data_IF_913678171363
#
_entry.id   IF_913678171363
#
_cell.length_a   1.000
_cell.length_b   1.000
_cell.length_c   1.000
_cell.angle_alpha   90.00
_cell.angle_beta   90.00
_cell.angle_gamma   90.00
#
_symmetry.space_group_name_H-M   'P 1'
#
loop_
_entity.id
_entity.type
_entity.pdbx_description
1 polymer ?
#
# COMPACT_ATOMS: atom_id res chain seq x y z
N UNK A 1 21.99 -6.76 -5.76
CA UNK A 1 22.11 -4.87 -5.81
C UNK A 1 22.62 -5.33 -7.53
N UNK A 2 22.32 -4.33 -8.12
CA UNK A 2 22.31 -3.72 -9.38
C UNK A 2 23.10 -3.86 -11.04
N UNK A 3 22.25 -4.95 -11.52
CA UNK A 3 22.69 -4.79 -12.80
C UNK A 3 21.61 -4.18 -13.62
N UNK A 4 20.75 -4.22 -13.09
CA UNK A 4 19.57 -4.19 -14.03
C UNK A 4 19.11 -2.39 -13.57
N UNK A 5 19.86 -1.36 -12.98
CA UNK A 5 19.65 -0.05 -13.11
C UNK A 5 20.73 0.17 -13.91
N UNK A 6 21.56 -0.51 -14.60
CA UNK A 6 22.66 0.62 -15.80
C UNK A 6 21.84 1.16 -16.63
N UNK A 7 20.78 0.61 -17.45
CA UNK A 7 20.27 1.10 -18.71
C UNK A 7 19.60 2.37 -17.90
N UNK A 8 18.72 2.32 -17.14
CA UNK A 8 17.73 3.22 -16.59
C UNK A 8 19.29 4.76 -15.96
N UNK A 9 20.26 4.14 -15.21
CA UNK A 9 21.16 5.45 -15.08
C UNK A 9 21.63 6.18 -16.54
N UNK A 10 22.22 5.53 -16.96
CA UNK A 10 22.75 5.84 -18.26
C UNK A 10 21.59 6.57 -19.06
N UNK A 11 20.10 6.60 -19.00
CA UNK A 11 19.29 6.97 -19.56
C UNK A 11 18.96 8.31 -18.85
N UNK A 12 18.84 8.38 -17.35
CA UNK A 12 18.87 9.64 -16.37
C UNK A 12 19.96 10.74 -16.37
N UNK A 13 20.78 10.16 -17.47
CA UNK A 13 21.68 11.38 -17.55
C UNK A 13 22.06 11.67 -19.17
N UNK A 14 21.23 11.06 -19.81
CA UNK A 14 21.28 11.54 -21.07
C UNK A 14 19.80 12.65 -21.39
N UNK A 15 18.48 11.86 -20.85
CA UNK A 15 17.75 12.74 -21.21
C UNK A 15 16.83 13.02 -19.30
N UNK A 16 16.28 13.93 -19.28
CA UNK A 16 15.36 14.28 -17.95
C UNK A 16 14.38 12.89 -17.74
N UNK A 17 14.40 12.58 -16.90
CA UNK A 17 13.03 11.07 -16.10
C UNK A 17 12.57 11.79 -15.01
N UNK A 18 11.04 11.51 -14.85
CA UNK A 18 10.46 11.46 -13.74
C UNK A 18 9.87 10.07 -13.23
N UNK A 19 10.21 9.14 -12.08
CA UNK A 19 9.45 8.09 -11.77
C UNK A 19 8.73 8.24 -10.85
N UNK A 20 7.74 7.71 -10.96
CA UNK A 20 6.06 8.18 -9.97
C UNK A 20 6.18 6.18 -9.41
N UNK A 21 5.91 6.09 -8.38
CA UNK A 21 6.20 5.33 -6.91
C UNK A 21 7.28 4.43 -6.65
N UNK A 22 8.15 5.19 -7.06
CA UNK A 22 9.76 4.66 -6.89
C UNK A 22 10.49 6.02 -6.35
N UNK A 23 11.52 5.99 -5.36
CA UNK A 23 12.58 6.52 -5.13
C UNK A 23 13.68 5.70 -5.19
N UNK A 24 15.35 6.55 -5.78
CA UNK A 24 16.46 6.05 -5.27
C UNK A 24 17.16 7.23 -5.46
N UNK A 25 18.03 7.16 -4.50
CA UNK A 25 18.84 8.57 -4.52
C UNK A 25 20.06 8.71 -4.91
N UNK A 26 20.43 7.03 -5.55
CA UNK A 26 21.77 6.66 -6.83
C UNK A 26 21.19 7.54 -8.21
N UNK A 27 20.06 7.44 -8.65
CA UNK A 27 19.95 8.04 -9.96
C UNK A 27 18.91 9.35 -9.76
N UNK A 28 19.78 9.99 -11.00
CA UNK A 28 19.47 11.43 -11.04
C UNK A 28 18.20 11.69 -11.76
N UNK A 29 17.35 11.09 -11.28
CA UNK A 29 15.47 11.38 -11.83
C UNK A 29 14.32 12.19 -10.84
N UNK A 30 13.65 12.93 -11.04
CA UNK A 30 12.64 13.43 -10.09
C UNK A 30 11.98 12.14 -10.01
N UNK A 31 11.58 12.41 -8.46
CA UNK A 31 10.96 11.17 -8.32
C UNK A 31 8.80 11.75 -7.41
N UNK A 32 8.14 10.79 -7.77
CA UNK A 32 6.63 11.43 -7.23
C UNK A 32 6.36 10.57 -6.73
N UNK A 33 6.05 10.52 -5.20
CA UNK A 33 5.70 9.55 -4.22
C UNK A 33 4.44 9.90 -4.03
N UNK A 34 3.83 8.99 -3.26
CA UNK A 34 2.57 8.93 -2.26
C UNK A 34 3.24 9.49 -0.98
N UNK A 35 1.92 9.79 -0.24
CA UNK A 35 2.49 9.76 1.51
C UNK A 35 2.02 8.02 2.03
N UNK A 36 3.07 7.16 2.03
CA UNK A 36 2.82 5.76 2.09
C UNK A 36 2.42 5.96 3.69
N UNK A 37 3.32 6.53 5.13
CA UNK A 37 4.06 6.72 5.94
C UNK A 37 2.55 7.13 6.73
N UNK A 38 2.12 8.84 6.22
CA UNK A 38 0.66 9.04 6.82
C UNK A 38 -0.27 8.30 5.97
N UNK A 39 -0.56 7.84 5.11
CA UNK A 39 -1.85 6.70 5.08
C UNK A 39 -1.97 5.84 5.48
N UNK A 40 -0.91 4.80 6.23
CA UNK A 40 -0.31 3.95 6.66
C UNK A 40 -1.52 4.21 8.22
N UNK A 41 -0.46 5.96 8.87
CA UNK A 41 -0.77 5.90 10.44
C UNK A 41 -2.17 6.17 10.67
N UNK A 42 -2.63 6.98 9.55
CA UNK A 42 -4.29 7.07 9.49
C UNK A 42 -5.28 6.43 9.28
N UNK A 43 -4.58 5.34 8.92
CA UNK A 43 -5.95 3.39 8.51
C UNK A 43 -5.77 2.88 9.67
N UNK A 44 -4.23 3.02 10.36
CA UNK A 44 -4.05 2.26 12.01
C UNK A 44 -4.86 2.97 12.80
N UNK A 45 -4.88 4.27 13.17
CA UNK A 45 -5.39 5.08 13.52
C UNK A 45 -7.02 4.63 13.87
N UNK A 46 -7.46 5.05 12.34
CA UNK A 46 -8.94 4.90 12.51
C UNK A 46 -9.23 3.74 12.96
N UNK A 47 -8.71 2.46 12.79
CA UNK A 47 -9.04 1.05 13.12
C UNK A 47 -8.80 1.03 14.73
N UNK A 48 -7.50 1.62 15.63
CA UNK A 48 -7.80 1.93 16.76
C UNK A 48 -8.63 2.65 17.27
N UNK A 49 -9.43 3.92 16.65
CA UNK A 49 -9.85 5.10 17.76
C UNK A 49 -11.04 5.12 17.57
N UNK A 50 -11.66 3.99 16.19
CA UNK A 50 -13.14 4.19 16.08
C UNK A 50 -13.59 2.54 16.55
N UNK A 51 -12.58 2.27 16.14
CA UNK A 51 -13.16 0.69 16.08
C UNK A 51 -12.65 -0.60 16.96
N UNK A 52 -11.68 0.17 17.61
CA UNK A 52 -11.10 -0.49 19.01
C UNK A 52 -9.82 -1.56 18.67
N UNK A 53 -9.83 -1.82 17.98
CA UNK A 53 -8.96 -2.87 16.93
C UNK A 53 -8.15 -2.86 17.89
N UNK A 54 -7.14 -4.15 18.70
CA UNK A 54 -6.09 -3.99 19.60
C UNK A 54 -4.93 -5.22 18.94
N UNK A 55 -5.57 -6.16 18.01
CA UNK A 55 -4.70 -7.29 17.12
C UNK A 55 -5.07 -6.54 15.56
N UNK A 56 -3.64 -6.71 14.43
CA UNK A 56 -4.17 -6.59 13.41
C UNK A 56 -2.74 -6.96 12.61
N UNK A 57 -3.35 -7.88 11.25
CA UNK A 57 -1.82 -8.30 10.27
C UNK A 57 -1.99 -7.45 9.22
N UNK A 58 -0.35 -7.73 8.84
CA UNK A 58 -0.36 -6.97 7.27
C UNK A 58 0.08 -7.88 6.16
N UNK A 59 -0.85 -7.59 5.35
CA UNK A 59 -0.92 -8.62 3.86
C UNK A 59 -0.34 -7.73 2.57
N UNK A 60 0.34 -8.70 1.93
CA UNK A 60 0.97 -7.96 1.00
C UNK A 60 2.19 -8.43 -0.02
N UNK A 61 2.37 -8.09 -1.10
CA UNK A 61 3.49 -8.56 -1.82
C UNK A 61 4.71 -7.44 -1.60
N UNK A 62 5.64 -7.73 -0.98
CA UNK A 62 7.11 -6.86 -0.63
C UNK A 62 8.22 -6.59 -2.07
N UNK A 63 7.27 -6.33 -2.99
CA UNK A 63 8.09 -6.70 -4.00
C UNK A 63 8.61 -4.84 -5.05
N UNK A 64 8.02 -4.17 -4.40
CA UNK A 64 8.02 -2.82 -4.52
C UNK A 64 7.99 -1.93 -3.84
N UNK A 65 9.32 -0.33 -3.90
CA UNK A 65 9.43 0.36 -2.71
C UNK A 65 8.22 0.74 -2.25
N UNK A 66 7.15 1.13 -2.64
CA UNK A 66 5.76 1.76 -2.32
C UNK A 66 5.15 0.23 -1.23
N UNK A 67 5.31 -1.09 -1.46
CA UNK A 67 4.56 -2.30 -0.60
C UNK A 67 5.49 -2.05 0.73
N UNK A 68 7.08 -1.92 0.42
CA UNK A 68 7.96 -2.03 1.71
C UNK A 68 7.92 -0.78 2.61
N UNK A 69 7.32 0.55 2.34
CA UNK A 69 7.42 1.45 3.06
C UNK A 69 5.91 1.31 3.57
N UNK A 70 5.02 1.15 3.09
CA UNK A 70 3.82 0.89 3.53
C UNK A 70 3.80 -0.42 4.72
N UNK A 71 3.98 -1.53 4.91
CA UNK A 71 4.80 -2.25 5.63
C UNK A 71 5.96 -1.71 7.25
N UNK A 72 6.68 -1.14 7.14
CA UNK A 72 7.47 -0.89 7.59
C UNK A 72 6.37 0.52 8.37
N UNK A 73 6.15 1.59 7.55
CA UNK A 73 4.88 2.44 8.37
C UNK A 73 3.70 1.40 9.45
N UNK A 74 3.10 0.59 9.03
CA UNK A 74 2.41 -0.29 9.99
C UNK A 74 3.29 -0.73 10.83
N UNK A 75 4.52 -1.53 10.66
CA UNK A 75 5.07 -1.43 11.66
C UNK A 75 5.34 -0.51 12.96
N UNK A 76 5.95 0.51 12.45
CA UNK A 76 6.10 1.99 12.89
C UNK A 76 4.70 2.21 14.19
N UNK A 77 3.97 2.74 13.30
CA UNK A 77 2.30 3.04 13.56
C UNK A 77 1.72 2.11 14.72
N UNK A 78 1.66 0.09 14.27
CA UNK A 78 0.86 -0.58 15.17
C UNK A 78 1.98 -0.49 16.68
N UNK A 79 3.16 -0.30 16.56
CA UNK A 79 4.23 -0.54 17.53
C UNK A 79 3.85 0.83 18.59
N UNK A 80 3.44 2.04 17.83
CA UNK A 80 3.60 3.06 18.77
C UNK A 80 2.15 3.37 19.60
N UNK A 81 1.29 2.48 19.04
CA UNK A 81 -0.36 2.15 19.35
C UNK A 81 -0.18 1.02 20.56
N UNK A 82 0.48 0.17 20.64
CA UNK A 82 1.10 -0.70 21.78
C UNK A 82 -0.11 -1.59 20.99
N UNK A 83 -0.16 -1.65 19.74
CA UNK A 83 -0.93 -3.20 18.93
C UNK A 83 -0.62 -3.78 18.72
N UNK A 84 -1.06 -5.42 19.06
CA UNK A 84 -0.70 -6.85 18.59
C UNK A 84 -0.43 -7.02 17.88
N UNK A 85 0.45 -7.25 16.70
CA UNK A 85 0.57 -7.81 15.47
C UNK A 85 0.55 -9.12 15.19
N UNK A 86 -0.40 -10.00 14.84
CA UNK A 86 -0.48 -10.83 14.34
C UNK A 86 0.64 -11.20 13.49
N UNK A 87 0.35 -12.93 13.08
CA UNK A 87 1.69 -13.27 12.22
C UNK A 87 1.41 -12.38 11.10
N UNK A 88 2.67 -11.71 10.37
CA UNK A 88 2.33 -11.05 9.36
C UNK A 88 2.34 -12.47 7.78
N UNK A 89 1.03 -11.57 6.98
CA UNK A 89 0.82 -12.39 5.95
C UNK A 89 1.44 -11.85 4.66
N UNK A 90 2.93 -12.03 4.41
CA UNK A 90 3.85 -11.62 3.78
C UNK A 90 4.05 -12.12 2.39
N UNK A 91 4.32 -11.82 1.47
CA UNK A 91 5.05 -12.80 0.45
C UNK A 91 6.26 -11.65 -0.14
N UNK A 92 7.48 -12.14 -0.07
CA UNK A 92 8.95 -11.21 -0.11
C UNK A 92 9.72 -12.06 -1.23
N UNK A 93 9.13 -12.90 -1.97
CA UNK A 93 10.02 -13.68 -2.75
C UNK A 93 9.28 -13.00 -4.39
N UNK A 94 9.87 -12.55 -5.26
CA UNK A 94 10.02 -12.46 -6.41
C UNK A 94 9.32 -13.63 -7.24
N UNK A 95 9.85 -14.79 -7.04
CA UNK A 95 9.30 -15.77 -7.94
C UNK A 95 8.55 -16.96 -7.30
N UNK A 96 7.60 -16.95 -6.20
CA UNK A 96 6.28 -17.50 -5.50
C UNK A 96 5.64 -16.73 -5.33
N UNK A 97 4.77 -16.20 -6.21
CA UNK A 97 2.90 -15.34 -6.01
C UNK A 97 2.44 -16.28 -5.38
N UNK A 98 2.12 -15.51 -3.64
CA UNK A 98 0.76 -16.11 -3.03
C UNK A 98 1.26 -16.87 -1.74
N UNK A 99 2.24 -16.76 -1.01
CA UNK A 99 2.92 -17.14 -0.32
C UNK A 99 1.91 -16.56 0.92
N UNK A 100 1.69 -15.34 1.07
CA UNK A 100 0.20 -14.76 1.33
C UNK A 100 -1.22 -15.67 1.69
N UNK A 101 -1.34 -16.12 0.41
CA UNK A 101 -2.91 -16.54 0.11
C UNK A 101 -2.85 -18.03 1.16
N UNK A 102 -1.46 -18.55 1.47
CA UNK A 102 -1.63 -19.94 2.15
C UNK A 102 -1.50 -19.53 3.35
N UNK A 103 -0.83 -19.04 3.68
CA UNK A 103 -1.09 -18.43 5.51
C UNK A 103 -1.90 -18.11 5.28
N UNK A 104 -2.58 -16.92 4.75
CA UNK A 104 -4.38 -16.34 5.32
C UNK A 104 -5.17 -17.73 5.26
N UNK A 105 -5.51 -19.15 4.08
CA UNK A 105 -5.97 -20.18 4.65
C UNK A 105 -5.72 -20.85 5.44
N UNK A 106 -4.28 -21.14 6.12
CA UNK A 106 -4.20 -21.68 7.66
C UNK A 106 -4.67 -20.88 8.39
N UNK A 107 -4.76 -19.86 8.46
CA UNK A 107 -5.05 -18.92 9.44
C UNK A 107 -6.66 -18.89 9.67
N UNK A 108 -7.39 -19.29 8.75
CA UNK A 108 -9.08 -19.46 8.52
C UNK A 108 -9.03 -20.77 9.46
N UNK A 109 -8.05 -21.41 8.80
CA UNK A 109 -8.73 -23.09 9.12
C UNK A 109 -8.07 -23.13 10.75
N UNK A 110 -7.09 -22.55 11.17
CA UNK A 110 -6.95 -22.69 12.81
C UNK A 110 -7.58 -21.79 13.00
N UNK A 111 -8.63 -20.72 13.05
CA UNK A 111 -9.73 -19.95 13.75
C UNK A 111 -8.64 -18.98 14.45
N UNK A 112 -7.56 -18.01 13.17
CA UNK A 112 -6.56 -17.50 14.34
C UNK A 112 -6.18 -16.19 13.21
N UNK A 113 -7.44 -16.19 13.22
CA UNK A 113 -7.55 -14.57 12.42
C UNK A 113 -7.55 -13.59 13.18
N UNK A 114 -6.47 -12.45 13.17
CA UNK A 114 -6.51 -10.78 13.89
C UNK A 114 -7.95 -10.58 13.37
N UNK A 115 -8.31 -9.24 14.37
CA UNK A 115 -9.27 -8.36 14.14
C UNK A 115 -10.17 -7.35 13.01
N UNK A 116 -8.30 -7.29 12.58
CA UNK A 116 -8.22 -6.56 11.14
C UNK A 116 -6.95 -6.99 10.37
N UNK A 117 -7.04 -6.89 9.11
CA UNK A 117 -6.35 -7.15 8.28
C UNK A 117 -5.89 -6.31 7.53
N UNK A 118 -5.31 -5.35 7.06
CA UNK A 118 -4.15 -4.34 6.86
C UNK A 118 -3.74 -4.84 5.50
N UNK A 119 -4.33 -4.06 4.06
CA UNK A 119 -3.55 -5.11 2.62
C UNK A 119 -2.73 -3.40 2.20
N UNK A 120 -1.20 -4.20 1.70
CA UNK A 120 -0.96 -3.07 1.07
C UNK A 120 -1.61 -2.65 -0.18
N UNK A 121 -2.32 -3.00 -0.87
CA UNK A 121 -2.67 -2.91 -2.12
C UNK A 121 -4.40 -3.17 -2.06
N UNK A 122 -5.50 -2.47 -2.57
CA UNK A 122 -6.62 -2.47 -2.96
C UNK A 122 -7.34 -4.08 -3.34
N UNK A 123 -6.27 -4.46 -4.36
CA UNK A 123 -6.21 -5.92 -5.32
C UNK A 123 -6.59 -7.11 -4.23
N UNK A 124 -5.19 -6.74 -3.37
CA UNK A 124 -4.88 -7.94 -2.20
C UNK A 124 -6.50 -7.79 -1.48
N UNK A 125 -6.70 -7.21 -1.01
CA UNK A 125 -7.72 -6.74 -0.29
C UNK A 125 -8.99 -7.03 -0.25
N UNK A 126 -9.66 -7.06 -2.28
CA UNK A 126 -10.53 -7.36 -2.58
C UNK A 126 -10.25 -9.36 -2.34
N UNK A 127 -9.21 -9.97 -2.90
CA UNK A 127 -8.60 -10.97 -2.90
C UNK A 127 -9.25 -12.01 -1.34
N UNK A 128 -8.58 -10.99 -0.71
CA UNK A 128 -8.98 -11.41 0.89
C UNK A 128 -10.42 -11.36 1.25
N UNK A 129 -10.87 -10.66 0.82
CA UNK A 129 -12.77 -10.73 0.94
C UNK A 129 -13.53 -11.57 0.37
N UNK A 130 -12.57 -11.71 -1.16
CA UNK A 130 -13.59 -13.22 -1.49
C UNK A 130 -13.65 -14.07 -0.74
N UNK A 131 -11.74 -14.40 -0.37
CA UNK A 131 -11.39 -15.83 0.05
C UNK A 131 -12.30 -16.10 1.42
N UNK A 132 -12.14 -14.89 2.53
CA UNK A 132 -12.92 -14.73 3.42
C UNK A 132 -14.66 -15.09 3.50
N UNK A 133 -15.43 -14.66 2.48
CA UNK A 133 -16.94 -14.83 2.03
C UNK A 133 -16.73 -16.10 1.89
N UNK A 134 -15.64 -16.99 0.58
CA UNK A 134 -15.82 -18.36 0.55
C UNK A 134 -15.81 -19.42 1.68
N UNK A 135 -15.25 -19.01 2.73
CA UNK A 135 -14.85 -20.16 4.40
C UNK A 135 -16.17 -18.76 5.39
N UNK A 136 -16.82 -18.58 4.95
CA UNK A 136 -18.14 -18.15 5.73
C UNK A 136 -17.92 -17.27 6.72
N UNK A 137 -16.69 -16.67 6.53
CA UNK A 137 -16.12 -15.40 8.11
C UNK A 137 -16.84 -13.99 6.92
N UNK A 138 -17.16 -13.23 8.20
CA UNK A 138 -18.14 -12.10 7.78
C UNK A 138 -17.29 -10.68 7.94
N UNK A 139 -17.26 -9.73 6.50
CA UNK A 139 -16.64 -8.66 6.82
C UNK A 139 -17.48 -7.37 6.88
N UNK A 140 -17.83 -7.10 7.83
CA UNK A 140 -16.18 -6.41 9.31
C UNK A 140 -16.56 -7.08 9.81
N UNK A 141 -17.99 -8.23 10.27
CA UNK A 141 -18.15 -8.39 11.50
C UNK A 141 -17.48 -9.27 12.28
N UNK A 142 -16.77 -10.27 11.77
CA UNK A 142 -15.83 -11.21 12.29
C UNK A 142 -14.58 -10.74 12.09
N UNK A 143 -14.32 -10.03 10.46
CA UNK A 143 -13.21 -9.35 10.17
C UNK A 143 -12.82 -8.14 9.43
N UNK A 144 -12.14 -7.21 9.98
CA UNK A 144 -12.04 -5.92 8.88
C UNK A 144 -10.93 -6.31 7.94
N UNK A 145 -11.45 -5.61 6.86
CA UNK A 145 -10.56 -5.64 6.02
C UNK A 145 -10.21 -4.08 5.54
N UNK A 146 -9.31 -3.83 5.27
CA UNK A 146 -9.03 -2.40 4.87
C UNK A 146 -7.47 -2.58 3.35
N UNK A 147 -7.85 -1.48 2.48
CA UNK A 147 -6.92 -1.07 1.62
C UNK A 147 -5.72 -0.14 1.22
N UNK A 148 -5.07 0.28 -0.06
CA UNK A 148 -4.51 1.06 -0.13
C UNK A 148 -4.54 1.41 -1.81
N UNK A 149 -4.62 2.41 -2.15
CA UNK A 149 -4.54 2.82 -3.72
C UNK A 149 -5.81 4.07 -3.80
N UNK A 150 -6.68 3.47 -3.26
CA UNK A 150 -8.89 3.88 -3.79
C UNK A 150 -8.93 3.61 -5.00
N UNK A 151 -8.48 2.78 -5.56
CA UNK A 151 -8.86 2.81 -7.24
C UNK A 151 -10.22 1.71 -7.82
N UNK A 152 -10.16 1.10 -6.50
CA UNK A 152 -11.51 -0.23 -7.03
C UNK A 152 -12.62 0.18 -5.79
N UNK A 153 -12.76 1.11 -5.49
CA UNK A 153 -14.07 2.11 -4.96
C UNK A 153 -15.03 1.67 -5.90
N UNK A 154 -15.49 0.40 -6.05
CA UNK A 154 -17.01 0.49 -6.71
C UNK A 154 -18.12 0.43 -5.82
N UNK A 155 -18.84 1.44 -5.66
CA UNK A 155 -20.31 1.61 -5.34
C UNK A 155 -21.58 0.55 -5.59
N UNK A 156 -20.68 -0.04 -6.49
CA UNK A 156 -21.74 -1.24 -7.31
C UNK A 156 -21.78 -2.56 -5.76
N UNK A 157 -20.25 -2.82 -5.64
CA UNK A 157 -20.17 -4.06 -4.74
C UNK A 157 -20.76 -3.97 -3.52
N UNK A 158 -21.51 -5.32 -2.87
CA UNK A 158 -21.87 -5.44 -1.67
C UNK A 158 -20.47 -5.29 -0.07
N UNK A 159 -19.40 -4.89 -0.50
CA UNK A 159 -18.65 -4.37 0.07
C UNK A 159 -17.66 -3.64 -0.50
N UNK A 160 -18.14 -2.11 0.41
CA UNK A 160 -17.26 -1.16 -0.18
C UNK A 160 -15.96 -0.70 0.65
N UNK A 161 -15.05 -0.82 -0.01
CA UNK A 161 -13.52 -1.07 0.52
C UNK A 161 -13.17 0.48 1.27
N UNK A 162 -12.81 -0.23 2.78
CA UNK A 162 -12.09 1.13 3.33
C UNK A 162 -10.82 1.38 3.01
N UNK A 163 -9.96 2.27 2.38
CA UNK A 163 -8.89 2.60 1.63
C UNK A 163 -8.42 3.61 1.59
N UNK A 164 -6.95 3.86 1.58
CA UNK A 164 -6.31 4.81 1.52
C UNK A 164 -6.23 5.68 -0.27
N UNK A 165 -6.37 6.29 -0.74
CA UNK A 165 -6.74 6.93 -1.64
C UNK A 165 -5.27 7.71 -2.18
N UNK A 166 -4.49 7.16 -3.30
CA UNK A 166 -3.40 8.00 -4.17
C UNK A 166 -4.37 8.90 -4.57
N UNK A 167 -3.37 9.89 -4.82
CA UNK A 167 -3.67 11.32 -5.75
C UNK A 167 -3.24 10.93 -7.02
N UNK A 168 -3.55 9.49 -7.99
CA UNK A 168 -3.03 9.54 -9.29
C UNK A 168 -3.21 10.43 -10.13
N UNK A 169 -3.80 11.03 -10.38
CA UNK A 169 -4.24 12.14 -11.31
C UNK A 169 -3.40 13.27 -11.20
N UNK A 170 -3.14 13.77 -10.01
CA UNK A 170 -2.36 14.77 -9.86
C UNK A 170 -0.75 14.31 -9.60
N UNK A 171 -0.13 13.08 -9.59
CA UNK A 171 0.61 12.45 -9.38
C UNK A 171 1.28 12.65 -11.08
N UNK A 172 0.56 12.26 -12.04
CA UNK A 172 1.07 12.25 -13.28
C UNK A 172 1.16 13.93 -14.08
N UNK A 173 -0.32 14.73 -13.27
CA UNK A 173 0.06 16.31 -13.86
C UNK A 173 1.70 16.61 -13.77
N UNK A 174 2.16 16.33 -11.94
CA UNK A 174 3.17 16.81 -11.20
C UNK A 174 4.83 16.04 -12.26
N UNK A 175 4.66 15.02 -12.47
CA UNK A 175 5.39 13.86 -13.53
C UNK A 175 5.31 14.78 -15.10
N UNK A 176 4.41 15.09 -15.58
CA UNK A 176 4.18 15.71 -16.77
C UNK A 176 4.93 17.50 -16.92
N UNK A 177 4.68 18.02 -15.35
CA UNK A 177 4.66 19.66 -15.70
C UNK A 177 6.41 19.69 -15.03
N UNK A 178 6.91 18.77 -13.89
CA UNK A 178 8.42 18.23 -14.14
C UNK A 178 8.95 18.39 -15.24
N UNK A 179 8.72 17.03 -15.92
CA UNK A 179 9.33 17.09 -17.62
C UNK A 179 9.48 18.24 -18.36
N UNK A 180 8.37 18.98 -18.45
CA UNK A 180 8.15 20.25 -19.03
C UNK A 180 8.90 21.52 -19.13
N UNK A 181 9.19 21.27 -17.69
CA UNK A 181 10.08 22.97 -16.87
C UNK A 181 11.91 22.51 -17.35
N UNK A 182 11.63 21.31 -17.21
CA UNK A 182 13.68 20.51 -17.31
C UNK A 182 13.80 21.05 -18.78
N UNK A 183 12.76 20.80 -19.58
CA UNK A 183 13.34 21.28 -21.34
C UNK A 183 14.11 20.11 -21.76
N UNK A 184 13.91 19.21 -21.86
CA UNK A 184 15.02 17.57 -21.87
C UNK A 184 16.48 18.03 -21.24
N UNK A 185 16.80 18.67 -20.57
CA UNK A 185 17.91 18.57 -20.09
C UNK A 185 17.67 17.93 -19.00
N UNK A 186 18.85 16.51 -19.06
CA UNK A 186 19.32 16.20 -17.31
C UNK A 186 19.00 16.65 -15.87
N UNK A 187 18.76 16.34 -15.24
CA UNK A 187 18.78 16.93 -13.54
C UNK A 187 20.21 16.88 -13.07
N UNK A 188 20.05 18.40 -12.67
CA UNK A 188 21.56 18.78 -11.73
C UNK A 188 21.29 18.13 -10.33
N UNK A 189 20.13 18.61 -9.75
CA UNK A 189 19.48 17.99 -8.51
C UNK A 189 18.74 17.63 -8.29
N UNK A 190 17.68 16.26 -8.49
CA UNK A 190 16.87 15.50 -8.70
C UNK A 190 15.71 15.60 -7.13
N UNK A 191 14.87 15.72 -7.45
CA UNK A 191 14.31 16.10 -6.04
C UNK A 191 12.83 14.45 -5.94
N UNK A 192 12.70 14.86 -4.55
CA UNK A 192 11.47 13.89 -4.40
C UNK A 192 9.96 14.70 -4.25
N UNK A 193 9.16 14.24 -4.75
CA UNK A 193 7.64 15.19 -4.38
C UNK A 193 6.71 14.01 -3.79
N UNK A 194 6.53 14.31 -2.31
CA UNK A 194 5.84 13.31 -1.74
C UNK A 194 4.22 14.42 -2.14
N UNK A 195 3.22 13.08 -2.90
CA UNK A 195 1.52 13.68 -2.56
C UNK A 195 1.06 13.24 -1.74
N UNK A 196 0.28 14.30 -0.86
CA UNK A 196 -0.83 14.41 0.24
C UNK A 196 -1.70 12.76 -0.28
N UNK A 197 -2.17 11.71 0.33
CA UNK A 197 -3.29 10.87 0.14
C UNK A 197 -4.21 10.77 1.12
N UNK A 198 -5.50 10.25 1.08
CA UNK A 198 -6.84 10.79 1.57
C UNK A 198 -7.35 9.32 2.00
N UNK A 199 -7.50 8.92 2.84
CA UNK A 199 -8.50 7.82 4.09
C UNK A 199 -9.71 7.90 3.35
N UNK A 200 -10.28 7.12 2.99
CA UNK A 200 -11.60 7.03 1.92
C UNK A 200 -12.17 5.67 3.07
N UNK A 201 -13.39 6.09 3.81
CA UNK A 201 -14.10 5.16 4.63
C UNK A 201 -15.05 4.33 3.48
N UNK A 202 -15.30 3.17 4.28
CA UNK A 202 -16.19 2.17 3.47
C UNK A 202 -17.05 1.17 4.70
N UNK A 203 -17.34 0.45 3.93
CA UNK A 203 -18.65 -0.36 5.00
C UNK A 203 -17.50 -1.61 5.18
N UNK A 204 -16.11 -2.53 4.85
CA UNK A 204 -15.58 -2.80 5.00
C UNK A 204 -14.67 -3.10 6.45
N UNK A 205 -14.58 -2.05 6.47
CA UNK A 205 -14.67 -1.54 8.24
C UNK A 205 -15.67 -1.73 9.47
N UNK A 206 -16.54 -1.57 8.98
CA UNK A 206 -18.26 -1.33 9.17
C UNK A 206 -18.30 0.34 9.50
N UNK A 207 -17.71 1.11 9.24
CA UNK A 207 -18.17 2.47 8.83
C UNK A 207 -19.44 2.31 7.68
N UNK A 208 -20.17 3.32 7.67
CA UNK A 208 -21.22 3.51 6.87
C UNK A 208 -20.75 5.23 5.43
#
# INVERSE_FOLDING_TARGET
>A
RGTDDLPLARLCRSIPVVRIGETDSELPSADVICDNEGGIAALVDHLVDVHGVTEMSFIGELTTYDMHRRFEAFQSRAAERGIAMGRPLLDDSVASSKEWLVNLCEAIDAEQLPRALVCGNDQTALAVIDLLRDAGVRVPQDVIVTGFDGILASASAPVTLTTVRQPLGAMGRLAAKLLDEQRGVPWDEPGVHRMPVKLVLGNSCGCV
#
